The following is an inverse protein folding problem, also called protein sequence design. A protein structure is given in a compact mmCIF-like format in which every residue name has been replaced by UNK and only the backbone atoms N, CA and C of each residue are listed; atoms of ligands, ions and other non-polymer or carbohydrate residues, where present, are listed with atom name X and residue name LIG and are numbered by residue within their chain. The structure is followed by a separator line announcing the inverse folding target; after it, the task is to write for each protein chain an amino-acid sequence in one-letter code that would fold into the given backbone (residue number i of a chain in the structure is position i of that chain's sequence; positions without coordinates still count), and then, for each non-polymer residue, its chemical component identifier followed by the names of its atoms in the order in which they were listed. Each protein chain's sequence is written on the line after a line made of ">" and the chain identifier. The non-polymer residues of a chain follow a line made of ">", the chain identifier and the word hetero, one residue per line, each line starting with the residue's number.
data_IF_137432676321
#
_entry.id   IF_137432676321
#
_cell.length_a   1.000
_cell.length_b   1.000
_cell.length_c   1.000
_cell.angle_alpha   90.00
_cell.angle_beta   90.00
_cell.angle_gamma   90.00
#
_symmetry.space_group_name_H-M   'P 1'
#
loop_
_entity.id
_entity.type
_entity.pdbx_description
1 polymer ?
#
# COMPACT_ATOMS: atom_id res chain seq x y z
N UNK A 1 2.01 -31.82 9.48
CA UNK A 1 0.75 -31.57 10.26
C UNK A 1 -0.43 -30.24 10.01
N UNK A 2 -1.39 -30.74 9.64
CA UNK A 2 -1.98 -29.21 9.80
C UNK A 2 -3.14 -29.03 10.58
N UNK A 3 -2.39 -28.07 11.65
CA UNK A 3 -2.78 -27.88 12.81
C UNK A 3 -3.89 -26.33 12.56
N UNK A 4 -5.30 -26.79 13.05
CA UNK A 4 -6.86 -25.92 13.03
C UNK A 4 -6.94 -25.47 14.24
N UNK A 5 -6.61 -23.77 14.13
CA UNK A 5 -6.39 -23.11 15.29
C UNK A 5 -8.17 -22.03 15.47
N UNK A 6 -8.31 -21.70 16.79
CA UNK A 6 -9.97 -20.81 16.39
C UNK A 6 -9.47 -19.69 16.58
N UNK A 7 -10.19 -18.56 16.28
CA UNK A 7 -9.99 -17.39 15.80
C UNK A 7 -9.30 -16.55 17.11
N UNK A 8 -9.50 -16.81 18.28
CA UNK A 8 -8.49 -16.19 19.24
C UNK A 8 -7.57 -16.32 19.78
N UNK A 9 -6.99 -17.46 19.34
CA UNK A 9 -5.80 -18.30 18.99
C UNK A 9 -4.94 -17.78 17.89
N UNK A 10 -5.43 -17.36 16.42
CA UNK A 10 -5.31 -16.95 15.40
C UNK A 10 -4.65 -15.41 16.00
N UNK A 11 -5.73 -14.66 16.19
CA UNK A 11 -5.82 -13.66 16.96
C UNK A 11 -4.30 -13.14 17.72
N UNK A 12 -4.24 -13.84 18.84
CA UNK A 12 -3.03 -13.95 19.62
C UNK A 12 -1.84 -14.26 18.78
N UNK A 13 -1.50 -15.13 17.58
CA UNK A 13 -0.76 -15.37 16.60
C UNK A 13 -0.45 -13.99 15.62
N UNK A 14 -1.72 -13.38 15.54
CA UNK A 14 -1.16 -11.93 14.95
C UNK A 14 -0.57 -10.18 15.60
N UNK A 15 -1.28 -11.06 17.07
CA UNK A 15 -0.52 -9.65 17.48
C UNK A 15 1.13 -9.96 18.02
N UNK A 16 1.25 -11.20 18.62
CA UNK A 16 2.77 -11.62 18.14
C UNK A 16 3.34 -11.09 17.21
N UNK A 17 2.81 -10.76 15.84
CA UNK A 17 3.42 -10.83 14.69
C UNK A 17 3.12 -9.23 14.45
N UNK A 18 2.92 -8.32 15.74
CA UNK A 18 2.66 -7.31 15.62
C UNK A 18 1.73 -6.58 14.78
N UNK A 19 0.57 -7.22 14.10
CA UNK A 19 -0.83 -7.38 13.81
C UNK A 19 -1.52 -7.34 14.31
N UNK A 20 -2.10 -6.18 15.28
CA UNK A 20 -3.40 -5.77 16.20
C UNK A 20 -3.86 -5.24 15.73
N UNK A 21 -5.70 -6.22 15.73
CA UNK A 21 -6.82 -5.83 14.94
C UNK A 21 -7.88 -6.31 15.80
N UNK A 22 -8.91 -5.37 15.98
CA UNK A 22 -9.98 -5.90 16.16
C UNK A 22 -10.90 -6.89 15.81
N UNK A 23 -11.52 -7.58 16.71
CA UNK A 23 -12.35 -8.98 16.49
C UNK A 23 -13.20 -8.34 15.40
N UNK A 24 -13.64 -7.81 15.06
CA UNK A 24 -14.81 -7.27 13.56
C UNK A 24 -13.89 -7.35 12.32
N UNK A 25 -12.77 -6.27 12.64
CA UNK A 25 -11.99 -6.37 11.10
C UNK A 25 -11.19 -8.29 10.77
N UNK A 26 -10.73 -8.77 11.88
CA UNK A 26 -10.42 -10.08 11.79
C UNK A 26 -11.48 -10.94 11.22
N UNK A 27 -12.58 -10.78 11.61
CA UNK A 27 -13.57 -11.36 11.32
C UNK A 27 -14.38 -11.10 9.67
N UNK A 28 -14.06 -9.82 9.58
CA UNK A 28 -13.94 -9.39 8.13
C UNK A 28 -13.00 -10.16 7.23
N UNK A 29 -12.04 -9.59 7.24
CA UNK A 29 -10.82 -10.77 6.70
C UNK A 29 -11.55 -12.32 6.99
N UNK A 30 -12.10 -13.07 7.80
CA UNK A 30 -12.43 -14.70 7.25
C UNK A 30 -13.59 -14.33 6.37
N UNK A 31 -14.57 -13.32 6.15
CA UNK A 31 -15.57 -13.37 5.45
C UNK A 31 -15.78 -12.93 3.81
N UNK A 32 -13.94 -12.11 3.78
CA UNK A 32 -13.50 -11.80 2.46
C UNK A 32 -12.53 -12.93 1.78
N UNK A 33 -12.37 -13.88 2.51
CA UNK A 33 -11.61 -15.22 2.39
C UNK A 33 -10.07 -14.44 2.41
N UNK A 34 -9.74 -13.26 2.67
CA UNK A 34 -8.32 -12.95 2.71
C UNK A 34 -7.65 -13.88 3.57
N UNK A 35 -7.75 -14.82 4.72
CA UNK A 35 -7.57 -16.13 5.26
C UNK A 35 -8.55 -17.25 5.29
N UNK A 36 -7.79 -18.41 4.42
CA UNK A 36 -8.81 -19.32 4.47
C UNK A 36 -9.25 -19.71 5.78
N UNK A 37 -10.68 -19.77 6.10
CA UNK A 37 -11.10 -20.51 6.72
C UNK A 37 -12.68 -21.21 7.06
N UNK A 38 -12.93 -22.43 7.66
CA UNK A 38 -14.05 -23.14 7.61
C UNK A 38 -14.93 -22.41 8.74
N UNK A 39 -15.89 -22.65 8.52
CA UNK A 39 -17.01 -22.24 10.10
C UNK A 39 -16.55 -23.64 10.72
N UNK A 40 -16.00 -23.73 12.60
CA UNK A 40 -16.04 -24.66 12.78
C UNK A 40 -16.69 -25.30 13.71
N UNK A 41 -17.14 -26.89 13.81
CA UNK A 41 -18.37 -27.76 13.85
C UNK A 41 -18.72 -26.94 15.48
N UNK A 42 -18.05 -26.43 16.82
CA UNK A 42 -18.18 -25.71 17.55
C UNK A 42 -18.80 -24.45 17.87
N UNK A 43 -20.02 -24.28 17.57
CA UNK A 43 -20.63 -22.88 17.41
C UNK A 43 -19.80 -21.61 18.56
N UNK A 44 -19.31 -22.30 19.54
CA UNK A 44 -18.85 -21.37 20.20
C UNK A 44 -17.15 -20.85 20.02
N UNK A 45 -16.46 -21.42 18.91
CA UNK A 45 -15.26 -21.29 18.47
C UNK A 45 -15.78 -20.35 17.30
N UNK A 46 -16.69 -20.56 16.50
CA UNK A 46 -16.98 -19.68 15.13
C UNK A 46 -16.13 -20.34 13.94
N UNK A 47 -14.99 -19.64 13.89
CA UNK A 47 -13.88 -20.29 12.87
C UNK A 47 -12.86 -21.31 12.89
N UNK A 48 -12.67 -22.37 12.32
CA UNK A 48 -11.64 -22.66 12.29
C UNK A 48 -10.60 -22.28 11.06
N UNK A 49 -9.74 -22.35 11.48
CA UNK A 49 -8.80 -21.71 10.41
C UNK A 49 -7.44 -22.42 10.62
N UNK A 50 -6.51 -22.99 9.34
CA UNK A 50 -5.23 -23.33 9.18
C UNK A 50 -3.86 -22.47 10.02
N UNK A 51 -3.53 -23.36 10.84
CA UNK A 51 -2.08 -22.42 11.15
C UNK A 51 -1.32 -21.79 9.80
N UNK A 52 -1.05 -22.99 8.98
CA UNK A 52 -0.44 -22.22 7.42
C UNK A 52 -0.68 -21.01 6.94
N UNK A 53 -2.19 -21.29 6.51
CA UNK A 53 -2.80 -19.78 5.54
C UNK A 53 -2.50 -18.65 6.83
N UNK A 54 -3.12 -18.74 7.66
CA UNK A 54 -2.67 -17.60 9.08
C UNK A 54 -1.60 -17.06 8.75
N UNK A 55 -0.42 -17.99 8.53
CA UNK A 55 1.01 -17.58 8.73
C UNK A 55 1.30 -16.70 7.13
N UNK A 56 0.57 -17.69 5.76
CA UNK A 56 1.05 -16.87 5.17
C UNK A 56 0.28 -15.75 4.66
N UNK A 57 -0.84 -15.22 5.27
CA UNK A 57 -1.51 -13.75 5.53
C UNK A 57 -0.64 -12.99 6.30
N UNK A 58 0.45 -13.65 7.36
CA UNK A 58 0.82 -12.36 8.07
C UNK A 58 2.01 -12.77 6.91
N UNK A 59 2.64 -13.17 6.26
CA UNK A 59 3.98 -13.20 5.43
C UNK A 59 3.63 -12.21 5.06
N UNK A 60 2.65 -12.25 4.09
CA UNK A 60 2.01 -11.13 2.84
C UNK A 60 1.68 -9.56 3.30
N UNK A 61 1.15 -9.77 5.06
CA UNK A 61 1.26 -8.50 5.39
C UNK A 61 2.72 -7.72 5.72
N UNK A 62 3.34 -8.59 6.18
CA UNK A 62 4.68 -8.25 7.23
C UNK A 62 5.50 -9.32 6.40
N UNK A 63 6.08 -9.49 5.27
CA UNK A 63 7.46 -10.23 4.11
C UNK A 63 8.59 -9.70 5.68
N UNK A 64 8.77 -11.31 5.91
CA UNK A 64 10.24 -11.40 6.62
C UNK A 64 10.10 -11.24 8.09
N UNK A 65 9.25 -10.62 8.65
CA UNK A 65 9.00 -10.25 10.02
C UNK A 65 9.19 -11.47 10.87
N UNK A 66 8.45 -12.80 10.58
CA UNK A 66 8.21 -13.44 11.48
C UNK A 66 9.79 -14.55 11.36
N UNK A 67 10.07 -14.27 10.16
CA UNK A 67 11.81 -15.25 10.39
C UNK A 67 12.34 -13.98 11.48
N UNK A 68 12.86 -12.92 11.15
CA UNK A 68 13.53 -12.32 12.01
C UNK A 68 12.86 -12.41 13.86
N UNK A 69 11.96 -12.94 13.99
CA UNK A 69 11.27 -13.07 15.56
C UNK A 69 11.82 -14.29 16.07
N UNK A 70 11.57 -15.39 15.32
CA UNK A 70 12.23 -17.02 15.11
C UNK A 70 13.58 -16.42 15.35
N UNK A 71 14.36 -16.37 14.84
CA UNK A 71 16.06 -15.77 14.46
C UNK A 71 16.01 -15.39 16.32
N UNK A 72 15.17 -14.14 16.88
CA UNK A 72 15.52 -13.71 17.99
C UNK A 72 15.11 -14.38 19.11
N UNK A 73 13.74 -14.99 19.05
CA UNK A 73 13.45 -15.99 20.06
C UNK A 73 14.86 -17.00 20.19
N UNK A 74 15.38 -17.75 19.14
CA UNK A 74 16.70 -18.25 19.29
C UNK A 74 17.22 -18.22 20.07
N UNK A 75 17.54 -16.86 19.66
CA UNK A 75 18.99 -15.81 20.29
C UNK A 75 18.68 -16.28 21.48
N UNK A 76 17.51 -15.11 22.48
CA UNK A 76 17.20 -15.01 23.83
C UNK A 76 17.28 -16.57 24.42
N UNK A 77 17.19 -17.92 23.82
CA UNK A 77 16.99 -19.15 23.98
C UNK A 77 18.18 -19.59 24.34
N UNK A 78 19.16 -19.32 23.40
CA UNK A 78 20.94 -19.50 23.58
C UNK A 78 21.38 -18.72 25.02
N UNK A 79 20.87 -17.07 24.44
CA UNK A 79 21.53 -16.64 25.90
C UNK A 79 21.17 -16.89 27.58
N UNK A 80 20.25 -17.36 27.86
CA UNK A 80 19.62 -17.95 28.85
C UNK A 80 20.06 -19.54 29.03
N UNK A 81 20.46 -20.20 27.39
CA UNK A 81 20.97 -21.89 27.90
C UNK A 81 22.71 -21.27 28.45
N UNK A 82 23.59 -19.99 28.47
CA UNK A 82 24.83 -19.46 28.51
C UNK A 82 24.75 -18.94 30.20
N UNK A 83 23.51 -18.63 30.58
CA UNK A 83 23.53 -18.04 31.43
C UNK A 83 23.70 -18.64 32.41
N UNK A 84 22.08 -20.01 32.63
CA UNK A 84 21.72 -21.07 33.30
C UNK A 84 23.48 -21.58 33.42
N UNK A 85 24.54 -22.28 32.09
CA UNK A 85 25.64 -22.71 32.33
C UNK A 85 27.02 -22.07 33.37
N UNK A 86 26.72 -20.19 32.67
CA UNK A 86 27.63 -19.91 33.48
C UNK A 86 26.69 -19.76 35.62
N UNK A 87 26.18 -19.40 35.08
CA UNK A 87 25.29 -19.80 37.03
C UNK A 87 25.55 -21.10 38.07
N UNK A 88 25.33 -21.92 36.80
CA UNK A 88 25.80 -23.34 37.54
C UNK A 88 27.22 -23.33 38.02
N UNK A 89 28.60 -22.53 36.88
CA UNK A 89 29.88 -22.91 37.37
C UNK A 89 30.57 -22.45 38.38
N UNK A 90 29.42 -21.16 38.69
CA UNK A 90 29.94 -20.40 39.91
C UNK A 90 29.04 -20.90 41.13
N UNK A 91 27.56 -21.95 41.16
CA UNK A 91 27.79 -22.66 42.29
C UNK A 91 28.33 -23.85 42.51
N UNK A 92 28.81 -24.30 41.51
CA UNK A 92 30.06 -25.21 41.58
C UNK A 92 31.36 -25.01 42.20
N UNK A 93 31.43 -24.11 42.85
CA UNK A 93 32.74 -23.56 43.05
C UNK A 93 32.71 -23.34 44.32
N UNK A 94 31.92 -23.50 45.45
CA UNK A 94 31.94 -23.25 46.53
C UNK A 94 32.20 -24.42 47.65
N UNK A 95 32.15 -25.56 47.19
CA UNK A 95 32.43 -26.93 48.08
C UNK A 95 33.67 -27.38 47.16
N UNK A 96 35.08 -27.48 47.98
CA UNK A 96 36.18 -28.15 47.64
C UNK A 96 37.53 -27.52 47.85
N UNK A 97 38.03 -27.84 48.15
CA UNK A 97 39.74 -27.45 48.36
C UNK A 97 40.70 -26.93 47.12
N UNK A 98 40.55 -25.93 46.93
CA UNK A 98 41.83 -25.49 45.97
C UNK A 98 42.82 -26.00 46.28
N UNK A 99 43.20 -27.68 46.02
CA UNK A 99 44.35 -28.35 45.82
C UNK A 99 44.71 -27.53 44.65
N UNK A 100 46.01 -27.05 44.66
CA UNK A 100 47.22 -26.53 43.71
C UNK A 100 47.29 -27.43 42.67
N UNK A 101 46.88 -27.26 41.61
CA UNK A 101 46.60 -28.22 40.58
C UNK A 101 47.41 -27.17 39.73
N UNK A 102 49.07 -27.79 39.58
CA UNK A 102 49.71 -26.76 38.70
C UNK A 102 49.43 -27.63 36.98
N UNK A 103 48.89 -27.13 36.31
CA UNK A 103 48.76 -27.91 34.99
C UNK A 103 47.79 -27.16 34.08
N UNK A 104 47.44 -26.14 34.80
CA UNK A 104 46.05 -25.46 33.37
C UNK A 104 46.93 -24.47 33.15
N UNK A 105 47.28 -24.59 31.95
CA UNK A 105 47.62 -23.19 30.71
C UNK A 105 46.64 -22.23 31.24
N UNK A 106 46.79 -21.07 32.12
CA UNK A 106 46.24 -19.89 32.25
C UNK A 106 45.68 -19.27 30.09
N UNK A 107 44.55 -19.53 30.02
CA UNK A 107 44.27 -18.89 28.86
C UNK A 107 44.63 -17.09 29.29
N UNK A 108 45.26 -17.03 28.35
CA UNK A 108 46.48 -16.06 28.25
C UNK A 108 45.51 -14.45 28.57
N UNK A 109 45.61 -13.93 29.47
CA UNK A 109 45.13 -12.43 29.81
C UNK A 109 44.94 -11.65 28.26
N UNK A 110 45.48 -12.13 27.35
CA UNK A 110 45.39 -11.37 25.71
C UNK A 110 43.70 -11.78 25.50
N UNK A 111 43.50 -13.24 25.64
CA UNK A 111 42.14 -13.37 25.35
C UNK A 111 41.48 -12.72 25.80
N UNK A 112 41.30 -12.36 27.33
CA UNK A 112 40.48 -11.92 27.96
C UNK A 112 39.91 -10.31 27.63
N UNK A 113 41.75 -9.67 27.20
CA UNK A 113 41.61 -8.50 26.81
C UNK A 113 40.80 -8.38 25.20
N UNK A 114 40.89 -9.09 24.29
CA UNK A 114 40.30 -8.73 23.03
C UNK A 114 39.04 -9.40 23.41
N UNK A 115 37.80 -10.38 23.95
CA UNK A 115 36.73 -10.28 24.25
C UNK A 115 36.50 -8.88 25.12
N UNK A 116 36.68 -8.58 25.97
CA UNK A 116 36.57 -7.10 26.78
C UNK A 116 36.41 -5.90 25.00
N UNK A 117 37.34 -5.89 24.13
CA UNK A 117 37.23 -5.14 23.15
C UNK A 117 35.97 -4.99 22.24
N UNK A 118 36.01 -6.61 21.88
CA UNK A 118 34.87 -6.82 21.24
C UNK A 118 33.68 -6.69 21.50
N UNK A 119 33.49 -7.18 23.00
CA UNK A 119 32.18 -6.33 23.73
C UNK A 119 31.97 -5.31 23.79
N UNK A 120 33.05 -4.30 23.83
CA UNK A 120 33.28 -2.65 23.75
C UNK A 120 32.50 -2.54 22.56
N UNK A 121 33.37 -2.65 21.28
CA UNK A 121 32.68 -2.04 20.34
C UNK A 121 31.56 -2.59 20.00
N UNK A 122 30.70 -4.09 20.13
CA UNK A 122 29.20 -4.17 20.24
C UNK A 122 28.44 -3.16 20.84
N UNK A 123 28.89 -2.97 22.08
CA UNK A 123 28.08 -2.32 22.83
C UNK A 123 28.23 -0.62 22.23
N UNK A 124 28.83 0.05 21.59
CA UNK A 124 28.93 0.96 21.42
C UNK A 124 28.15 0.94 20.07
N UNK A 125 28.32 -0.07 18.67
CA UNK A 125 27.51 -0.08 17.98
C UNK A 125 26.31 -0.36 18.52
N UNK A 126 25.39 -1.10 19.16
CA UNK A 126 24.28 -1.13 19.89
C UNK A 126 23.63 0.08 20.17
N UNK A 127 24.16 0.86 21.13
CA UNK A 127 23.98 2.27 21.32
C UNK A 127 23.76 3.29 20.22
N UNK A 128 24.21 3.11 19.22
CA UNK A 128 24.68 3.85 17.97
C UNK A 128 23.57 3.96 17.55
N UNK A 129 22.88 2.69 17.31
CA UNK A 129 21.54 1.78 16.53
C UNK A 129 20.32 2.16 17.03
N UNK A 130 20.68 2.40 18.34
CA UNK A 130 19.66 2.77 19.49
C UNK A 130 19.25 4.50 19.15
N UNK A 131 20.32 4.96 18.55
CA UNK A 131 20.15 6.56 18.43
C UNK A 131 19.34 7.02 17.19
N UNK A 132 19.66 5.72 16.03
CA UNK A 132 19.57 6.21 15.06
C UNK A 132 17.92 5.78 14.76
N UNK A 133 17.58 4.62 15.23
CA UNK A 133 16.12 4.33 15.57
C UNK A 133 15.50 5.01 16.48
N UNK A 134 15.86 5.58 17.41
CA UNK A 134 14.85 7.24 17.89
C UNK A 134 14.82 7.85 16.93
N UNK A 135 15.58 8.97 16.21
CA UNK A 135 15.55 9.42 15.13
C UNK A 135 14.95 9.55 14.18
N UNK A 136 14.91 7.84 13.89
CA UNK A 136 14.17 7.34 12.63
C UNK A 136 12.54 7.22 12.99
N UNK A 137 12.10 7.09 14.89
CA UNK A 137 11.09 7.31 14.91
C UNK A 137 9.93 8.49 15.06
N UNK A 138 11.28 9.61 15.50
CA UNK A 138 10.65 11.13 15.29
C UNK A 138 10.38 11.28 14.40
N UNK A 139 11.40 11.35 13.13
CA UNK A 139 10.98 11.58 11.42
C UNK A 139 9.71 10.94 11.10
N UNK A 140 9.50 9.64 11.54
CA UNK A 140 8.69 8.57 11.04
C UNK A 140 7.06 9.46 12.11
N UNK A 141 7.17 9.98 13.05
CA UNK A 141 5.91 10.56 13.98
C UNK A 141 5.56 12.08 13.52
N UNK A 142 6.30 12.82 13.08
CA UNK A 142 6.64 14.04 11.99
C UNK A 142 6.14 13.85 10.49
N UNK A 143 6.37 12.62 9.68
CA UNK A 143 5.87 12.51 8.44
C UNK A 143 4.20 12.49 8.59
N UNK A 144 3.98 11.20 9.57
CA UNK A 144 2.48 10.73 10.00
C UNK A 144 1.70 12.28 10.34
N UNK A 145 2.13 12.85 11.06
CA UNK A 145 1.55 13.96 11.15
C UNK A 145 1.33 15.16 10.45
N UNK A 146 1.97 15.41 9.36
CA UNK A 146 2.05 15.88 8.01
C UNK A 146 0.94 15.01 7.85
N UNK A 147 1.48 13.92 7.21
CA UNK A 147 0.43 13.23 6.13
C UNK A 147 -1.69 13.16 6.91
N UNK A 148 -1.57 13.65 8.01
CA UNK A 148 -2.64 13.73 8.59
C UNK A 148 -3.38 14.88 8.56
N UNK A 149 -2.60 16.05 8.55
CA UNK A 149 -2.34 17.39 8.15
C UNK A 149 -3.56 17.62 6.68
N UNK A 150 -2.00 17.32 5.74
CA UNK A 150 -2.75 17.27 4.55
C UNK A 150 -3.79 16.08 4.29
N UNK A 151 -4.18 15.33 4.56
CA UNK A 151 -5.49 14.37 4.32
C UNK A 151 -7.37 15.64 4.49
N UNK A 152 -6.34 15.97 5.93
CA UNK A 152 -7.71 16.98 6.58
C UNK A 152 -8.33 17.91 5.39
N UNK A 153 -7.14 18.68 4.97
CA UNK A 153 -6.72 19.60 3.95
C UNK A 153 -7.88 19.02 2.60
N UNK A 154 -7.24 17.74 2.15
CA UNK A 154 -7.78 17.07 0.84
C UNK A 154 -9.57 16.81 1.59
N UNK A 155 -9.19 16.41 2.10
CA UNK A 155 -11.44 16.10 2.58
C UNK A 155 -11.51 17.40 2.96
N UNK A 156 -11.52 18.47 3.29
CA UNK A 156 -11.70 19.73 3.10
C UNK A 156 -12.37 20.20 2.02
N UNK A 157 -11.36 20.29 0.70
CA UNK A 157 -11.54 20.53 -0.39
C UNK A 157 -12.56 19.65 -1.17
N UNK A 158 -12.86 18.25 -0.87
CA UNK A 158 -13.68 17.51 -1.39
C UNK A 158 -14.92 18.01 -1.02
N UNK A 159 -15.03 17.93 0.32
CA UNK A 159 -16.51 19.16 0.89
C UNK A 159 -16.69 20.06 -0.04
N UNK A 160 -15.79 21.03 0.03
CA UNK A 160 -16.22 22.64 -1.16
C UNK A 160 -16.82 21.87 -2.30
N UNK A 161 -15.83 20.88 -3.00
CA UNK A 161 -16.25 20.32 -4.48
C UNK A 161 -17.49 20.02 -4.23
N UNK A 162 -18.18 19.13 -3.09
CA UNK A 162 -19.36 18.03 -3.78
C UNK A 162 -20.06 19.30 -3.54
N UNK A 163 -20.12 20.65 -2.07
CA UNK A 163 -21.21 21.69 -2.27
C UNK A 163 -20.85 22.47 -3.44
N UNK A 164 -20.02 22.58 -4.17
CA UNK A 164 -20.21 23.30 -5.62
C UNK A 164 -20.80 22.60 -6.75
N UNK A 165 -20.78 20.94 -6.63
CA UNK A 165 -21.60 20.05 -7.31
C UNK A 165 -22.77 19.65 -6.91
N UNK A 166 -23.90 20.36 -6.14
CA UNK A 166 -25.14 19.67 -5.32
C UNK A 166 -25.82 20.06 -6.48
N UNK A 167 -26.39 18.61 -7.15
CA UNK A 167 -27.57 18.87 -8.44
C UNK A 167 -28.66 19.31 -7.96
N UNK A 168 -28.84 20.23 -8.10
CA UNK A 168 -30.52 20.80 -8.15
C UNK A 168 -31.32 19.76 -9.21
N UNK A 169 -31.67 18.97 -8.73
CA UNK A 169 -32.53 18.15 -9.21
C UNK A 169 -33.16 18.19 -10.52
N UNK A 170 -32.49 17.78 -11.66
CA UNK A 170 -33.06 17.66 -13.41
C UNK A 170 -32.99 16.42 -14.18
N UNK A 171 -34.09 16.04 -14.22
CA UNK A 171 -34.38 14.84 -15.11
C UNK A 171 -32.85 15.11 -16.21
N UNK A 172 -32.46 14.02 -15.97
CA UNK A 172 -31.44 13.19 -16.41
C UNK A 172 -31.56 12.82 -18.17
N UNK A 173 -32.01 13.28 -19.18
CA UNK A 173 -31.65 13.40 -20.28
C UNK A 173 -29.83 12.97 -20.72
N UNK A 174 -29.76 11.85 -20.73
CA UNK A 174 -28.23 11.40 -21.03
C UNK A 174 -28.12 11.52 -22.67
N UNK A 175 -26.84 11.64 -22.58
CA UNK A 175 -26.32 12.36 -24.47
C UNK A 175 -26.00 11.16 -24.79
N UNK A 176 -26.57 10.53 -26.15
CA UNK A 176 -26.37 9.13 -26.47
C UNK A 176 -24.59 8.93 -27.08
N UNK A 177 -24.20 8.02 -27.15
CA UNK A 177 -22.84 7.94 -27.51
C UNK A 177 -22.34 8.30 -28.91
N UNK A 178 -21.81 9.37 -29.18
CA UNK A 178 -21.26 10.21 -30.76
C UNK A 178 -20.21 8.17 -31.39
N UNK A 179 -21.08 8.16 -32.46
CA UNK A 179 -20.80 6.90 -33.12
C UNK A 179 -19.24 7.45 -33.41
N UNK A 180 -18.54 6.54 -34.28
CA UNK A 180 -17.09 6.38 -34.26
C UNK A 180 -16.80 6.96 -35.65
N UNK A 181 -17.87 6.93 -36.78
CA UNK A 181 -17.67 7.53 -37.98
C UNK A 181 -17.47 9.07 -37.75
N UNK A 182 -19.01 9.61 -37.05
CA UNK A 182 -19.20 11.32 -36.28
C UNK A 182 -17.66 11.61 -35.98
N UNK A 183 -16.93 10.92 -35.42
CA UNK A 183 -15.86 10.80 -34.15
C UNK A 183 -14.78 11.50 -35.28
N UNK A 184 -14.79 10.60 -36.42
CA UNK A 184 -13.37 10.26 -37.07
C UNK A 184 -13.55 11.74 -37.87
N UNK A 185 -14.47 12.11 -38.40
CA UNK A 185 -15.00 12.81 -38.83
C UNK A 185 -14.37 14.39 -38.35
N UNK A 186 -15.14 14.55 -36.92
CA UNK A 186 -14.37 15.52 -36.03
C UNK A 186 -12.85 15.85 -35.80
N UNK A 187 -12.33 14.98 -35.68
CA UNK A 187 -11.05 14.66 -35.32
C UNK A 187 -10.35 15.10 -36.67
N UNK A 188 -10.97 14.71 -38.00
CA UNK A 188 -9.87 15.09 -38.86
C UNK A 188 -10.15 16.44 -39.35
N UNK A 189 -11.33 17.12 -38.95
CA UNK A 189 -11.79 18.26 -39.56
C UNK A 189 -10.78 19.77 -38.41
N UNK A 190 -11.17 18.93 -36.74
CA UNK A 190 -10.56 19.55 -36.05
C UNK A 190 -8.68 19.85 -36.33
N UNK A 191 -8.35 18.40 -36.25
CA UNK A 191 -6.52 18.57 -36.42
C UNK A 191 -5.96 19.39 -37.92
N UNK A 192 -6.84 19.27 -38.61
CA UNK A 192 -6.78 20.48 -40.04
C UNK A 192 -6.72 21.36 -39.47
N UNK A 193 -7.73 21.90 -38.84
CA UNK A 193 -7.56 23.25 -38.07
C UNK A 193 -6.52 23.88 -37.47
N UNK A 194 -6.27 22.95 -36.90
CA UNK A 194 -4.81 23.26 -35.85
C UNK A 194 -3.59 22.98 -36.13
N UNK A 195 -3.62 22.06 -37.20
CA UNK A 195 -2.34 22.12 -38.26
C UNK A 195 -2.44 21.87 -39.60
N UNK A 196 -2.92 23.25 -40.20
CA UNK A 196 -3.28 23.29 -41.63
C UNK A 196 -2.01 22.39 -42.77
N UNK A 197 -0.73 22.70 -42.29
CA UNK A 197 -0.04 22.50 -42.63
C UNK A 197 0.51 20.67 -42.85
N UNK A 198 0.53 20.43 -41.95
CA UNK A 198 0.79 18.91 -42.42
C UNK A 198 -0.73 18.00 -42.19
N UNK A 199 0.07 17.02 -43.32
CA UNK A 199 -0.99 15.80 -43.49
C UNK A 199 -1.31 15.16 -42.28
N UNK A 200 -2.49 14.62 -42.44
CA UNK A 200 -3.03 13.57 -40.99
C UNK A 200 -2.92 12.24 -40.89
N UNK A 201 -1.73 12.24 -39.76
CA UNK A 201 -0.88 11.46 -38.97
C UNK A 201 -1.39 10.12 -38.86
N UNK A 202 -2.56 9.99 -38.37
CA UNK A 202 -3.45 9.02 -37.49
C UNK A 202 -4.12 7.79 -38.66
N UNK A 203 -3.34 6.66 -38.64
CA UNK A 203 -4.47 5.69 -39.28
C UNK A 203 -5.20 4.77 -38.11
N UNK A 204 -5.71 4.24 -38.85
CA UNK A 204 -6.87 3.13 -37.98
C UNK A 204 -7.13 2.90 -36.78
N UNK A 205 -5.83 2.55 -36.42
CA UNK A 205 -5.62 2.14 -35.15
C UNK A 205 -5.36 2.68 -34.23
N UNK A 206 -4.48 3.94 -34.79
CA UNK A 206 -4.47 4.91 -33.86
C UNK A 206 -5.84 5.79 -33.75
N UNK A 207 -6.38 5.67 -34.40
CA UNK A 207 -8.03 6.41 -34.44
C UNK A 207 -8.71 5.80 -33.67
N UNK A 208 -8.87 4.62 -33.69
CA UNK A 208 -9.43 3.60 -33.08
C UNK A 208 -9.29 3.94 -30.99
N UNK A 209 -8.08 4.15 -31.23
CA UNK A 209 -7.35 4.47 -29.21
C UNK A 209 -7.97 5.51 -29.31
N UNK A 210 -7.42 6.67 -30.41
CA UNK A 210 -8.02 8.37 -29.32
C UNK A 210 -10.08 7.79 -29.71
N UNK A 211 -10.50 7.26 -30.25
CA UNK A 211 -12.07 7.44 -30.18
C UNK A 211 -12.23 6.56 -28.63
N UNK A 212 -11.12 5.57 -28.31
CA UNK A 212 -11.40 4.51 -27.11
C UNK A 212 -11.24 6.30 -25.66
N UNK A 213 -10.34 7.04 -25.82
CA UNK A 213 -9.82 7.85 -24.63
C UNK A 213 -10.62 8.77 -24.81
N UNK A 214 -11.31 8.87 -25.66
CA UNK A 214 -12.52 9.82 -25.66
C UNK A 214 -14.03 9.62 -25.10
N UNK A 215 -13.97 8.56 -25.69
CA UNK A 215 -15.22 7.30 -24.93
C UNK A 215 -14.91 7.55 -23.51
N UNK A 216 -13.80 6.88 -22.72
CA UNK A 216 -13.28 6.99 -21.53
C UNK A 216 -13.85 8.19 -20.96
N UNK A 217 -13.35 9.39 -21.18
CA UNK A 217 -13.84 10.94 -20.46
C UNK A 217 -14.99 11.31 -21.06
N UNK A 218 -15.55 11.24 -22.05
CA UNK A 218 -16.72 11.61 -22.08
C UNK A 218 -17.95 10.47 -21.89
N UNK A 219 -17.72 9.71 -21.70
CA UNK A 219 -18.93 8.10 -21.95
C UNK A 219 -18.13 7.41 -20.59
N UNK A 220 -17.55 7.92 -19.31
CA UNK A 220 -17.23 6.77 -18.43
C UNK A 220 -17.65 5.57 -18.04
N UNK A 221 -17.55 4.44 -18.17
CA UNK A 221 -18.01 3.46 -17.55
C UNK A 221 -18.51 3.19 -15.98
N UNK A 222 -17.32 3.75 -15.79
CA UNK A 222 -17.13 3.69 -13.92
C UNK A 222 -18.12 4.90 -13.07
N UNK A 223 -17.69 5.92 -13.50
CA UNK A 223 -18.11 7.07 -12.41
C UNK A 223 -19.44 7.76 -13.82
N UNK A 224 -20.32 7.47 -13.80
CA UNK A 224 -21.90 7.97 -14.85
C UNK A 224 -21.60 9.30 -14.19
N UNK A 225 -20.99 10.43 -13.41
CA UNK A 225 -21.63 11.95 -12.84
C UNK A 225 -20.23 12.28 -13.66
N UNK A 226 -19.27 12.19 -14.44
CA UNK A 226 -18.43 12.85 -14.90
C UNK A 226 -18.32 13.17 -16.54
N UNK A 227 -19.65 12.29 -16.86
CA UNK A 227 -19.99 12.46 -18.13
C UNK A 227 -20.44 14.01 -18.86
N UNK A 228 -21.00 13.87 -20.25
CA UNK A 228 -21.68 15.51 -20.66
C UNK A 228 -23.19 14.75 -20.70
N UNK A 229 -24.14 16.14 -19.58
CA UNK A 229 -25.50 15.83 -19.78
C UNK A 229 -26.22 16.96 -20.03
N UNK A 230 -27.11 16.66 -20.62
CA UNK A 230 -27.80 17.99 -20.78
C UNK A 230 -29.06 18.76 -19.78
N UNK A 231 -29.29 19.60 -19.51
CA UNK A 231 -29.63 20.40 -18.32
C UNK A 231 -30.35 21.91 -18.99
N UNK A 232 -31.78 21.49 -19.41
CA UNK A 232 -32.71 21.93 -20.26
C UNK A 232 -32.02 22.43 -21.63
N UNK A 233 -31.90 23.90 -22.04
CA UNK A 233 -31.09 23.75 -24.04
C UNK A 233 -30.03 23.84 -23.51
N UNK A 234 -29.24 23.57 -22.65
CA UNK A 234 -27.32 23.55 -22.59
C UNK A 234 -27.05 22.18 -22.53
N UNK A 235 -26.05 21.93 -23.00
CA UNK A 235 -25.26 20.29 -22.31
C UNK A 235 -23.83 20.96 -21.34
N UNK A 236 -23.85 20.09 -20.26
CA UNK A 236 -22.78 20.33 -19.37
C UNK A 236 -21.33 19.13 -19.40
N UNK A 237 -20.75 19.73 -19.12
CA UNK A 237 -19.33 18.82 -19.07
C UNK A 237 -19.00 18.72 -17.72
N UNK A 238 -19.32 17.63 -16.97
CA UNK A 238 -19.64 17.47 -15.91
C UNK A 238 -17.82 17.47 -14.82
N UNK A 239 -17.10 17.05 -15.69
CA UNK A 239 -15.73 16.91 -15.42
C UNK A 239 -15.19 18.22 -15.25
N UNK A 240 -15.43 19.21 -16.26
CA UNK A 240 -14.97 20.71 -16.67
C UNK A 240 -15.68 21.51 -15.86
N UNK A 241 -17.22 21.63 -15.63
CA UNK A 241 -18.11 22.33 -15.59
C UNK A 241 -18.27 23.39 -16.84
N UNK A 242 -17.71 23.23 -17.85
CA UNK A 242 -18.41 23.94 -18.99
C UNK A 242 -19.20 23.60 -19.39
N UNK A 243 -20.06 24.48 -20.10
CA UNK A 243 -21.34 24.18 -20.85
C UNK A 243 -21.54 24.66 -22.32
N UNK A 244 -22.35 24.17 -22.89
CA UNK A 244 -22.47 25.06 -24.33
C UNK A 244 -24.15 24.22 -24.84
N UNK A 245 -24.58 25.41 -25.66
CA UNK A 245 -26.14 24.94 -25.96
C UNK A 245 -26.04 23.71 -27.25
N UNK A 246 -24.52 23.33 -27.53
CA UNK A 246 -24.16 22.23 -28.30
C UNK A 246 -23.31 21.25 -28.33
N UNK A 247 -23.93 19.92 -28.80
CA UNK A 247 -23.26 19.19 -27.79
C UNK A 247 -21.33 18.91 -28.47
N UNK A 248 -21.83 19.21 -29.92
CA UNK A 248 -20.25 19.01 -30.52
C UNK A 248 -19.72 20.16 -30.40
N UNK A 249 -19.48 21.20 -29.99
CA UNK A 249 -18.93 22.46 -29.11
C UNK A 249 -18.14 22.21 -28.12
N UNK A 250 -18.29 20.85 -27.20
CA UNK A 250 -17.98 20.07 -26.07
C UNK A 250 -17.09 19.29 -26.96
N UNK A 251 -17.63 18.53 -27.50
CA UNK A 251 -16.84 17.20 -28.10
C UNK A 251 -15.43 18.16 -28.77
N UNK A 252 -15.55 18.98 -29.16
CA UNK A 252 -14.53 19.54 -30.19
C UNK A 252 -13.27 19.78 -29.07
N UNK A 253 -13.52 20.48 -27.87
CA UNK A 253 -12.93 20.51 -27.07
C UNK A 253 -11.63 19.72 -26.24
N UNK A 254 -12.89 18.27 -25.95
CA UNK A 254 -12.56 17.11 -25.55
C UNK A 254 -11.02 16.97 -26.71
N UNK A 255 -11.98 16.57 -27.91
CA UNK A 255 -10.60 16.02 -29.38
C UNK A 255 -9.62 17.43 -29.23
N UNK A 256 -9.74 18.40 -29.16
CA UNK A 256 -8.50 19.43 -28.98
C UNK A 256 -7.88 19.13 -28.03
N UNK A 257 -7.77 18.92 -26.60
CA UNK A 257 -6.96 18.63 -25.69
C UNK A 257 -6.32 16.77 -26.31
N UNK A 258 -7.11 16.00 -26.46
CA UNK A 258 -6.49 14.87 -26.83
C UNK A 258 -5.63 15.05 -28.24
N UNK A 259 -5.74 16.02 -29.39
CA UNK A 259 -4.98 15.95 -30.46
C UNK A 259 -3.61 16.74 -29.81
N UNK A 260 -3.29 18.39 -28.76
CA UNK A 260 -2.94 18.93 -28.00
C UNK A 260 -1.77 17.62 -27.03
N UNK A 261 -2.41 16.88 -26.49
CA UNK A 261 -1.48 16.30 -25.27
C UNK A 261 -1.01 14.86 -25.94
N UNK A 262 -1.20 14.27 -27.32
CA UNK A 262 -0.82 13.42 -28.54
C UNK A 262 0.76 13.94 -29.02
N UNK A 263 0.61 15.96 -29.59
CA UNK A 263 1.92 16.18 -29.94
C UNK A 263 2.54 16.08 -28.96
N UNK A 264 2.49 17.04 -27.49
CA UNK A 264 3.22 16.82 -26.53
C UNK A 264 4.30 15.03 -25.98
N UNK A 265 3.25 14.38 -26.29
CA UNK A 265 3.67 13.30 -26.39
C UNK A 265 5.26 12.50 -27.67
N UNK A 266 4.38 12.99 -28.60
CA UNK A 266 5.39 12.75 -29.77
C UNK A 266 6.46 13.57 -29.91
N UNK A 267 6.39 15.02 -29.35
CA UNK A 267 7.56 15.54 -29.35
C UNK A 267 9.01 14.97 -27.83
N UNK A 268 8.32 14.58 -27.19
CA UNK A 268 9.08 13.87 -25.73
C UNK A 268 9.60 12.20 -26.31
N UNK A 269 9.12 11.64 -27.69
CA UNK A 269 9.50 10.38 -28.26
C UNK A 269 10.66 10.82 -29.11
N UNK A 270 10.99 12.22 -29.65
CA UNK A 270 12.36 12.69 -30.41
C UNK A 270 13.66 12.62 -29.55
#
# INVERSE_FOLDING_TARGET
>A
MTRWINVQEAMKILEENYIKVSYKTFTDWLRKLEIAAVPSDNRKEGWSIREEDLFEFIDKKRPGLRQILQEYQHLIQDINDVKQQVQALFHNKTEGEVQYMEGRKSKTSEHINYLYEVLQMMHDEVEELKIQNQLMKDTYEQAAGEYKSLQKRVKKLDAVIRKRHQPKSVANDRVQNLDDETFRGLLKAKFKRLFPERPYPLKEEKEQRVYQEFCNLVFPQEDKNLGIIKDGDKYIYQQTGESSTQVNRLYNKVIERLLNDMEKRAALEK
#
